data_IF_109695932137
#
_entry.id   IF_109695932137
#
_cell.length_a   1.000
_cell.length_b   1.000
_cell.length_c   1.000
_cell.angle_alpha   90.00
_cell.angle_beta   90.00
_cell.angle_gamma   90.00
#
_symmetry.space_group_name_H-M   'P 1'
#
loop_
_entity.id
_entity.type
_entity.pdbx_description
1 polymer ?
#
# COMPACT_ATOMS: atom_id res chain seq x y z
N UNK A 1 -14.39 -23.49 6.11
CA UNK A 1 -13.94 -22.24 5.64
C UNK A 1 -12.80 -21.96 6.62
N UNK A 2 -11.32 -21.51 6.04
CA UNK A 2 -10.23 -21.15 6.90
C UNK A 2 -10.42 -20.28 7.82
N UNK A 3 -9.91 -20.15 9.12
CA UNK A 3 -9.89 -18.90 9.69
C UNK A 3 -8.93 -17.54 9.33
N UNK A 4 -7.75 -17.96 8.96
CA UNK A 4 -6.90 -17.70 8.53
C UNK A 4 -7.09 -16.73 6.96
N UNK A 5 -7.65 -17.36 6.19
CA UNK A 5 -8.49 -16.40 5.00
C UNK A 5 -9.31 -15.83 5.38
N UNK A 6 -10.17 -15.73 6.63
CA UNK A 6 -11.27 -14.85 6.69
C UNK A 6 -10.47 -13.86 7.66
N UNK A 7 -9.18 -13.86 8.34
CA UNK A 7 -9.00 -13.06 9.12
C UNK A 7 -7.96 -12.02 8.19
N UNK A 8 -7.22 -12.72 6.85
CA UNK A 8 -6.88 -11.46 5.72
C UNK A 8 -8.10 -10.70 5.35
N UNK A 9 -8.70 -11.51 4.40
CA UNK A 9 -10.11 -10.77 4.36
C UNK A 9 -10.19 -9.85 4.77
N UNK A 10 -10.40 -9.40 6.04
CA UNK A 10 -10.84 -8.49 7.02
C UNK A 10 -10.08 -7.26 6.74
N UNK A 11 -8.93 -7.88 6.97
CA UNK A 11 -7.54 -7.01 7.07
C UNK A 11 -7.56 -6.19 5.18
N UNK A 12 -7.69 -7.31 4.26
CA UNK A 12 -7.41 -6.68 3.26
C UNK A 12 -8.28 -5.48 2.71
N UNK A 13 -9.61 -5.62 3.32
CA UNK A 13 -11.16 -4.08 3.31
C UNK A 13 -10.65 -3.57 4.14
N UNK A 14 -9.95 -3.45 5.27
CA UNK A 14 -9.34 -2.15 6.36
C UNK A 14 -8.47 -1.83 5.59
N UNK A 15 -7.46 -2.57 4.87
CA UNK A 15 -6.09 -1.80 3.91
C UNK A 15 -7.22 -1.03 2.71
N UNK A 16 -7.81 -2.00 1.88
CA UNK A 16 -8.60 -1.02 0.63
C UNK A 16 -9.24 0.07 1.36
N UNK A 17 -9.95 0.25 2.37
CA UNK A 17 -10.88 1.77 3.12
C UNK A 17 -9.36 2.45 3.43
N UNK A 18 -8.52 2.40 4.02
CA UNK A 18 -7.62 3.20 4.65
C UNK A 18 -6.76 3.75 3.28
N UNK A 19 -6.42 2.89 2.46
CA UNK A 19 -5.51 3.21 1.22
C UNK A 19 -6.21 4.21 0.14
N UNK A 20 -7.84 3.83 -0.07
CA UNK A 20 -8.97 4.42 -0.85
C UNK A 20 -8.99 6.12 -0.31
N UNK A 21 -8.67 5.77 1.18
CA UNK A 21 -9.50 7.44 1.75
C UNK A 21 -7.85 8.81 1.81
N UNK A 22 -7.13 7.72 1.75
CA UNK A 22 -5.01 8.34 1.40
C UNK A 22 -4.91 8.92 0.13
N UNK A 23 -5.71 8.11 -1.16
CA UNK A 23 -5.50 8.47 -2.27
C UNK A 23 -6.33 8.98 -2.85
N UNK A 24 -7.61 9.28 -2.46
CA UNK A 24 -8.65 9.90 -2.93
C UNK A 24 -8.17 11.39 -3.44
N UNK A 25 -7.45 11.67 -1.77
CA UNK A 25 -7.33 13.23 -1.78
C UNK A 25 -6.30 14.21 -2.13
N UNK A 26 -5.60 12.67 -3.17
CA UNK A 26 -4.14 13.44 -4.07
C UNK A 26 -5.10 13.25 -5.68
N UNK A 27 -4.00 14.30 -6.43
CA UNK A 27 -3.70 13.94 -7.69
C UNK A 27 -2.55 13.62 -8.00
N UNK A 28 -1.17 13.73 -7.18
CA UNK A 28 -0.20 13.61 -7.57
C UNK A 28 0.66 12.40 -6.37
N UNK A 29 1.38 11.51 -6.44
CA UNK A 29 2.12 10.81 -5.13
C UNK A 29 3.14 10.49 -5.61
N UNK A 30 4.15 11.16 -4.64
CA UNK A 30 5.80 10.71 -5.19
C UNK A 30 5.86 9.20 -4.23
N UNK A 31 7.22 9.00 -3.98
CA UNK A 31 7.98 8.17 -3.33
C UNK A 31 8.03 8.37 -1.66
N UNK A 32 7.83 9.15 -1.24
CA UNK A 32 8.22 9.83 0.25
C UNK A 32 6.83 9.62 0.95
N UNK A 33 5.92 10.17 0.19
CA UNK A 33 3.78 10.04 0.15
C UNK A 33 3.43 8.85 0.65
N UNK A 34 4.26 8.00 -0.37
CA UNK A 34 3.83 6.44 -0.67
C UNK A 34 4.57 5.68 0.82
N UNK A 35 5.97 6.16 0.94
CA UNK A 35 6.49 5.72 2.53
C UNK A 35 5.96 6.33 3.60
N UNK A 36 5.50 7.81 3.74
CA UNK A 36 4.34 7.98 4.88
C UNK A 36 3.16 7.72 4.65
N UNK A 37 2.45 7.13 3.99
CA UNK A 37 1.30 6.56 3.71
C UNK A 37 1.51 5.30 4.96
N UNK A 38 2.33 4.73 4.29
CA UNK A 38 2.84 3.37 4.80
C UNK A 38 3.45 3.33 6.06
N UNK A 39 4.03 4.31 6.75
CA UNK A 39 4.67 4.51 8.15
C UNK A 39 3.19 4.32 9.01
N UNK A 40 1.63 5.61 8.43
CA UNK A 40 0.86 5.83 8.93
C UNK A 40 0.02 4.28 8.99
N UNK A 41 -0.15 3.53 7.81
CA UNK A 41 -0.03 1.88 8.26
C UNK A 41 0.17 1.40 9.03
N UNK A 42 1.58 1.46 9.29
CA UNK A 42 2.51 0.50 9.82
C UNK A 42 1.88 0.41 11.69
N UNK A 43 1.47 2.26 11.83
CA UNK A 43 1.29 2.48 13.18
C UNK A 43 -0.30 2.46 13.46
N UNK A 44 -0.85 2.23 12.24
CA UNK A 44 -2.39 2.16 12.40
C UNK A 44 -3.00 0.19 12.69
N UNK A 45 -2.01 -0.76 12.10
CA UNK A 45 -2.30 -1.88 11.54
C UNK A 45 -1.16 -2.61 12.12
N UNK A 46 -1.07 -2.95 13.92
CA UNK A 46 0.02 -3.64 14.30
C UNK A 46 0.39 -5.06 13.83
N UNK A 47 -0.58 -5.61 12.60
CA UNK A 47 -0.10 -6.51 11.96
C UNK A 47 1.21 -6.40 11.22
N UNK A 48 1.03 -5.63 11.04
CA UNK A 48 2.30 -4.69 9.41
C UNK A 48 3.47 -4.49 10.30
N UNK A 49 2.99 -4.70 11.44
CA UNK A 49 4.51 -4.28 12.79
C UNK A 49 5.53 -5.16 12.54
N UNK A 50 4.88 -6.50 11.87
CA UNK A 50 5.95 -7.73 12.47
C UNK A 50 7.19 -7.74 11.82
N UNK A 51 7.70 -6.60 10.76
CA UNK A 51 8.24 -6.45 10.22
C UNK A 51 9.98 -6.17 10.89
N UNK A 52 9.89 -5.48 11.84
CA UNK A 52 11.33 -5.54 12.75
C UNK A 52 11.58 -6.16 13.56
N UNK A 53 11.02 -7.54 13.75
CA UNK A 53 11.84 -9.10 14.49
C UNK A 53 12.35 -9.84 13.43
N UNK A 54 13.46 -9.56 12.55
CA UNK A 54 14.50 -10.13 12.42
C UNK A 54 14.46 -11.26 11.20
N UNK A 55 13.64 -11.57 10.37
CA UNK A 55 13.61 -12.18 8.91
C UNK A 55 13.23 -11.64 8.15
N UNK A 56 14.13 -11.50 7.09
CA UNK A 56 14.37 -10.68 5.91
C UNK A 56 13.13 -11.32 4.50
N UNK A 57 12.04 -11.51 4.84
CA UNK A 57 10.88 -11.98 3.78
C UNK A 57 9.58 -11.30 4.85
N UNK A 58 9.28 -10.66 3.43
CA UNK A 58 7.96 -9.89 4.05
C UNK A 58 6.54 -10.64 4.67
N UNK A 59 5.87 -10.35 5.26
CA UNK A 59 4.99 -10.75 5.92
C UNK A 59 3.69 -10.95 5.11
N UNK A 60 2.72 -12.28 5.00
CA UNK A 60 2.15 -12.48 4.69
C UNK A 60 0.90 -10.49 4.63
N UNK A 61 0.95 -10.49 5.03
CA UNK A 61 0.27 -8.66 5.40
C UNK A 61 0.82 -7.49 4.72
N UNK A 62 1.94 -7.82 5.00
CA UNK A 62 2.78 -6.56 3.95
C UNK A 62 2.70 -6.64 2.55
N UNK A 63 2.71 -7.85 2.31
CA UNK A 63 2.75 -8.44 0.32
C UNK A 63 1.15 -8.31 0.29
N UNK A 64 0.18 -8.42 1.48
CA UNK A 64 -1.10 -8.05 1.11
C UNK A 64 -1.34 -6.77 0.47
N UNK A 65 -0.92 -5.99 1.76
CA UNK A 65 -1.03 -4.82 1.97
C UNK A 65 -0.21 -4.10 0.34
N UNK A 66 0.83 -4.40 0.00
CA UNK A 66 1.48 -4.18 -0.74
C UNK A 66 0.35 -4.21 -2.17
N UNK A 67 -0.13 -5.19 -2.17
CA UNK A 67 -0.61 -5.95 -3.72
C UNK A 67 -2.02 -4.56 -4.15
N UNK A 68 -2.66 -4.66 -2.51
CA UNK A 68 -3.75 -3.51 -2.38
C UNK A 68 -3.44 -2.42 -2.40
N UNK A 69 -2.62 -2.07 -2.31
CA UNK A 69 -2.51 -0.50 -2.61
C UNK A 69 -2.14 -0.19 -4.12
N UNK A 70 -1.41 -1.13 -4.58
CA UNK A 70 -1.03 -0.93 -6.01
C UNK A 70 -2.34 -1.35 -6.56
N UNK A 71 -3.36 -1.94 -6.19
CA UNK A 71 -5.02 -2.59 -7.04
C UNK A 71 -5.13 -1.28 -6.52
N UNK A 72 -5.45 -0.54 -5.92
CA UNK A 72 -6.22 0.64 -5.71
C UNK A 72 -5.58 1.70 -6.38
N UNK A 73 -3.96 2.21 -6.47
CA UNK A 73 -3.46 2.94 -7.41
C UNK A 73 -4.14 3.07 -8.74
N UNK A 74 -3.52 1.94 -8.97
CA UNK A 74 -4.31 1.57 -10.34
C UNK A 74 -6.16 1.58 -10.82
N UNK A 75 -6.57 1.42 -9.47
CA UNK A 75 -8.20 1.20 -9.69
C UNK A 75 -8.73 2.96 -9.79
N UNK A 76 -7.58 4.24 -8.79
CA UNK A 76 -7.83 5.22 -8.73
C UNK A 76 -7.63 5.85 -10.34
N UNK A 77 -6.77 5.48 -10.83
CA UNK A 77 -6.31 6.08 -11.96
C UNK A 77 -4.69 6.22 -11.72
N UNK A 78 -4.46 6.10 -10.90
CA UNK A 78 -2.63 6.76 -10.40
C UNK A 78 -1.81 5.77 -12.01
N UNK A 79 -0.97 6.24 -12.26
CA UNK A 79 0.03 6.27 -13.35
C UNK A 79 1.51 6.74 -13.11
N UNK A 80 2.55 5.87 -13.06
CA UNK A 80 4.02 6.19 -13.86
C UNK A 80 3.97 6.83 -14.89
N UNK A 81 4.66 8.07 -15.19
CA UNK A 81 4.76 8.63 -16.26
C UNK A 81 5.84 8.50 -16.68
N UNK A 82 5.29 8.00 -18.25
CA UNK A 82 7.11 7.07 -19.25
C UNK A 82 7.81 7.63 -19.49
N UNK A 83 7.93 9.54 -18.94
CA UNK A 83 9.64 10.20 -18.20
C UNK A 83 9.93 10.21 -17.40
N UNK A 84 9.28 8.96 -16.28
CA UNK A 84 10.22 8.45 -15.52
C UNK A 84 10.67 7.30 -15.09
N UNK A 85 10.74 6.46 -16.26
CA UNK A 85 10.92 4.82 -15.88
C UNK A 85 12.32 5.09 -16.33
N UNK A 86 13.07 5.98 -15.83
CA UNK A 86 14.58 5.47 -15.82
C UNK A 86 15.13 6.30 -14.63
N UNK A 87 14.64 6.58 -13.29
CA UNK A 87 14.84 7.28 -12.80
C UNK A 87 14.11 6.52 -10.92
N UNK A 88 14.96 7.38 -10.35
CA UNK A 88 14.67 6.31 -9.03
C UNK A 88 13.81 6.87 -7.98
N UNK A 89 13.35 8.22 -8.37
CA UNK A 89 12.22 8.62 -7.52
C UNK A 89 10.59 8.86 -8.59
N UNK A 90 9.72 7.95 -8.69
CA UNK A 90 9.03 7.69 -8.79
C UNK A 90 7.82 8.39 -8.59
N UNK A 91 7.33 9.68 -9.46
CA UNK A 91 5.89 10.18 -8.87
C UNK A 91 4.77 9.61 -9.76
N UNK A 92 3.55 9.44 -9.01
CA UNK A 92 2.14 8.56 -10.02
C UNK A 92 1.73 9.76 -9.55
N UNK A 93 0.60 10.14 -10.46
CA UNK A 93 0.10 10.93 -11.59
C UNK A 93 -1.44 10.24 -11.83
N UNK A 94 -2.64 11.09 -10.82
CA UNK A 94 -3.84 10.47 -11.14
C UNK A 94 -4.66 10.91 -12.62
N UNK A 95 -5.19 10.07 -13.60
CA UNK A 95 -5.46 10.68 -14.92
C UNK A 95 -6.97 11.05 -14.65
#
# INVERSE_FOLDING_TARGET
MNEFVLRLMKCARSYETFISAKLLSKQNINSDELASILQEAISKFPELKTYQQGQGSETVELELFNKVLHNIMRKIGFRVPEEQRGNKSYIYIRR
#
